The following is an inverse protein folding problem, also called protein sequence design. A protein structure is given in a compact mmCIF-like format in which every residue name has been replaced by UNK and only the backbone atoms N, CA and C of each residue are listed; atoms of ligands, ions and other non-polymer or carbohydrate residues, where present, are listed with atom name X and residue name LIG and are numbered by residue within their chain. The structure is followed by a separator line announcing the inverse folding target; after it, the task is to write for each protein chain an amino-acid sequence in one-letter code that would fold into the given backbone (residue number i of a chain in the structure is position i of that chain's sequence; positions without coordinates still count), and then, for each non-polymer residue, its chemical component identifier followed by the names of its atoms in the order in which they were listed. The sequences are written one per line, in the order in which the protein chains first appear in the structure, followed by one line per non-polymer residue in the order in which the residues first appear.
data_IF_802217539227
#
_entry.id   IF_802217539227
#
_cell.length_a   1.000
_cell.length_b   1.000
_cell.length_c   1.000
_cell.angle_alpha   90.00
_cell.angle_beta   90.00
_cell.angle_gamma   90.00
#
_symmetry.space_group_name_H-M   'P 1'
#
loop_
_entity.id
_entity.type
_entity.pdbx_description
1 polymer ?
#
# COMPACT_ATOMS: atom_id res chain seq x y z
N UNK A 1 30.99 -21.36 -12.68
CA UNK A 1 29.73 -21.55 -12.85
C UNK A 1 28.92 -20.24 -12.77
N UNK A 2 28.75 -19.48 -13.25
CA UNK A 2 27.53 -18.34 -12.40
C UNK A 2 26.97 -18.70 -12.03
N UNK A 3 26.51 -18.64 -10.95
CA UNK A 3 25.29 -19.12 -10.11
C UNK A 3 24.30 -18.60 -10.04
N UNK A 4 23.28 -19.01 -11.32
CA UNK A 4 21.43 -18.40 -11.51
C UNK A 4 20.98 -18.37 -10.45
N UNK A 5 20.35 -17.70 -9.51
CA UNK A 5 19.76 -17.53 -8.86
C UNK A 5 18.10 -17.27 -9.55
N UNK A 6 17.11 -17.92 -9.08
CA UNK A 6 15.79 -17.38 -9.27
C UNK A 6 14.93 -16.61 -8.80
N UNK A 7 14.65 -15.14 -9.56
CA UNK A 7 13.80 -14.14 -8.14
C UNK A 7 12.54 -14.38 -7.88
N UNK A 8 12.06 -15.76 -8.57
CA UNK A 8 10.84 -15.90 -7.58
C UNK A 8 10.72 -16.30 -6.53
N UNK A 9 11.59 -17.31 -6.27
CA UNK A 9 11.29 -18.86 -6.08
C UNK A 9 12.78 -18.68 -4.72
N UNK A 10 13.86 -18.20 -5.26
CA UNK A 10 15.09 -17.70 -4.34
C UNK A 10 16.18 -18.74 -4.90
N UNK A 11 15.72 -19.97 -5.20
CA UNK A 11 16.21 -21.14 -5.85
C UNK A 11 17.51 -21.08 -6.47
N UNK A 12 18.53 -21.61 -6.17
CA UNK A 12 19.46 -22.14 -7.27
C UNK A 12 18.91 -23.04 -8.13
N UNK A 13 19.36 -21.97 -9.44
CA UNK A 13 19.33 -22.69 -10.57
C UNK A 13 20.34 -23.12 -11.42
N UNK A 14 20.40 -24.88 -11.09
CA UNK A 14 21.60 -26.07 -11.65
C UNK A 14 20.94 -26.00 -13.38
N UNK A 15 21.73 -25.35 -13.85
CA UNK A 15 20.95 -25.46 -15.52
C UNK A 15 21.60 -27.50 -16.20
N UNK A 16 21.14 -27.57 -17.31
CA UNK A 16 20.96 -29.38 -17.39
C UNK A 16 22.34 -29.06 -18.72
N UNK A 17 23.37 -29.72 -18.70
CA UNK A 17 24.27 -29.62 -19.46
C UNK A 17 24.15 -30.37 -20.94
N UNK A 18 23.00 -30.87 -21.19
CA UNK A 18 22.75 -30.97 -22.50
C UNK A 18 21.10 -29.65 -23.33
N UNK A 19 20.68 -29.51 -22.29
CA UNK A 19 19.97 -28.14 -22.67
C UNK A 19 20.20 -26.69 -22.67
N UNK A 20 21.01 -26.29 -21.65
CA UNK A 20 21.65 -25.18 -21.56
C UNK A 20 20.36 -24.61 -21.32
N UNK A 21 20.46 -23.23 -20.50
CA UNK A 21 19.62 -22.05 -19.94
C UNK A 21 18.06 -21.69 -20.49
N UNK A 22 17.32 -22.34 -19.91
CA UNK A 22 16.13 -21.71 -20.34
C UNK A 22 15.50 -20.72 -20.06
N UNK A 23 14.31 -20.11 -20.95
CA UNK A 23 13.74 -18.99 -20.19
C UNK A 23 12.80 -18.61 -19.09
N UNK A 24 12.76 -20.31 -18.27
CA UNK A 24 11.70 -20.41 -17.27
C UNK A 24 11.96 -21.06 -16.00
N UNK A 25 11.97 -20.52 -14.86
CA UNK A 25 12.62 -21.35 -13.46
C UNK A 25 12.08 -23.13 -13.76
N UNK A 26 12.91 -23.75 -13.38
CA UNK A 26 12.28 -25.07 -13.89
C UNK A 26 11.42 -25.31 -12.77
N UNK A 27 11.74 -24.96 -11.04
CA UNK A 27 11.90 -25.22 -9.77
C UNK A 27 10.09 -24.46 -9.78
N UNK A 28 9.74 -23.48 -10.28
CA UNK A 28 8.62 -22.99 -10.20
C UNK A 28 7.82 -22.07 -11.22
N UNK A 29 8.39 -22.76 -12.56
CA UNK A 29 8.07 -22.22 -14.14
C UNK A 29 7.47 -20.94 -14.16
N UNK A 30 8.23 -19.71 -13.26
CA UNK A 30 8.56 -18.25 -13.69
C UNK A 30 8.92 -17.65 -14.84
N UNK A 31 8.64 -17.01 -15.64
CA UNK A 31 9.80 -16.52 -16.79
C UNK A 31 10.85 -15.93 -16.29
N UNK A 32 12.05 -15.89 -16.37
CA UNK A 32 13.39 -15.27 -15.65
C UNK A 32 13.76 -14.28 -16.72
N UNK A 33 13.31 -14.13 -17.74
CA UNK A 33 13.41 -12.71 -18.28
C UNK A 33 12.73 -12.01 -18.07
N UNK A 34 11.53 -12.03 -17.34
CA UNK A 34 10.78 -10.73 -17.47
C UNK A 34 10.55 -9.99 -15.93
N UNK A 35 11.86 -9.37 -15.89
CA UNK A 35 12.24 -8.29 -15.13
C UNK A 35 11.64 -6.98 -15.80
N UNK A 36 10.49 -6.52 -15.41
CA UNK A 36 9.72 -4.90 -15.59
C UNK A 36 11.02 -3.80 -15.82
N UNK A 37 12.19 -3.92 -16.01
CA UNK A 37 12.96 -2.46 -16.11
C UNK A 37 12.65 -1.43 -17.37
N UNK A 38 12.24 -0.89 -16.49
CA UNK A 38 12.08 0.37 -17.63
C UNK A 38 13.75 1.34 -17.98
N UNK A 39 13.69 0.75 -19.19
CA UNK A 39 15.32 1.65 -19.51
C UNK A 39 14.55 2.95 -20.13
N UNK A 40 14.77 4.17 -18.81
CA UNK A 40 14.94 5.61 -18.77
C UNK A 40 16.10 6.51 -19.49
N UNK A 41 15.63 6.33 -21.02
CA UNK A 41 16.86 7.35 -21.53
C UNK A 41 16.73 8.82 -21.43
N UNK A 42 18.03 9.00 -19.98
CA UNK A 42 18.20 10.35 -19.90
C UNK A 42 19.46 10.84 -21.25
N UNK A 43 18.59 12.14 -21.91
CA UNK A 43 19.14 12.54 -22.99
C UNK A 43 20.49 13.72 -22.44
N UNK A 44 21.14 12.99 -23.59
CA UNK A 44 22.81 13.85 -22.87
C UNK A 44 22.58 15.60 -23.12
N UNK A 45 22.85 16.15 -22.55
CA UNK A 45 22.77 17.43 -22.84
C UNK A 45 24.12 18.01 -23.32
N UNK A 46 23.58 18.26 -24.63
CA UNK A 46 24.96 19.01 -25.61
C UNK A 46 24.51 20.08 -26.51
N UNK A 47 24.55 21.24 -26.51
CA UNK A 47 25.27 22.73 -27.02
C UNK A 47 24.08 23.22 -28.27
N UNK A 48 23.59 23.93 -27.92
CA UNK A 48 23.01 24.80 -29.43
C UNK A 48 24.19 25.25 -30.62
N UNK A 49 23.30 25.24 -31.83
CA UNK A 49 23.63 26.68 -32.71
C UNK A 49 22.56 26.97 -33.88
N UNK A 50 21.60 27.88 -33.25
CA UNK A 50 20.92 28.70 -34.28
C UNK A 50 20.82 28.17 -35.74
N UNK A 51 19.51 27.83 -36.08
CA UNK A 51 19.54 28.49 -37.44
C UNK A 51 17.51 28.50 -37.63
N UNK A 52 17.67 29.95 -37.79
CA UNK A 52 15.93 30.46 -37.62
C UNK A 52 15.57 29.55 -38.93
N UNK A 53 14.66 28.56 -38.61
CA UNK A 53 13.41 28.61 -39.67
C UNK A 53 12.08 28.93 -38.73
N UNK A 54 11.42 29.65 -39.28
CA UNK A 54 10.25 30.17 -38.97
C UNK A 54 9.23 29.14 -38.89
N UNK A 55 8.92 28.60 -38.15
CA UNK A 55 8.04 27.18 -37.65
C UNK A 55 6.50 28.08 -37.37
N UNK A 56 5.60 28.10 -38.64
CA UNK A 56 4.59 28.29 -38.33
C UNK A 56 3.80 27.09 -37.35
N UNK A 57 2.90 27.91 -35.96
CA UNK A 57 2.34 27.28 -35.06
C UNK A 57 1.10 26.51 -35.16
N UNK A 58 1.36 25.59 -35.59
CA UNK A 58 0.04 24.88 -35.75
C UNK A 58 0.21 24.00 -34.04
N UNK A 59 -0.27 24.20 -32.99
CA UNK A 59 -0.56 23.64 -32.07
C UNK A 59 -0.99 22.21 -32.07
N UNK A 60 -0.12 20.89 -31.37
CA UNK A 60 -0.46 19.64 -31.01
C UNK A 60 0.00 19.55 -29.85
N UNK A 61 -1.13 19.61 -28.67
CA UNK A 61 -1.09 19.34 -27.54
C UNK A 61 -0.80 17.60 -27.11
N UNK A 62 0.23 17.53 -27.12
CA UNK A 62 1.20 16.21 -26.67
C UNK A 62 1.86 16.46 -25.08
N UNK A 63 2.12 17.48 -24.74
CA UNK A 63 3.17 17.49 -23.86
C UNK A 63 2.12 17.64 -22.17
N UNK A 64 0.78 18.27 -22.23
CA UNK A 64 0.46 17.48 -21.07
C UNK A 64 -0.06 16.33 -20.08
N UNK A 65 0.22 15.37 -20.93
CA UNK A 65 -0.54 13.82 -20.52
C UNK A 65 0.77 13.06 -19.29
N UNK A 66 2.04 13.64 -18.86
CA UNK A 66 2.52 13.31 -17.67
C UNK A 66 2.37 13.68 -16.17
N UNK A 67 1.68 14.30 -15.93
CA UNK A 67 1.41 15.01 -14.48
C UNK A 67 -0.18 14.54 -14.33
N UNK A 68 -0.88 13.66 -15.11
CA UNK A 68 -1.83 12.96 -14.65
C UNK A 68 -1.74 11.44 -13.62
N UNK A 69 -1.50 11.91 -12.42
CA UNK A 69 -0.96 10.96 -11.46
C UNK A 69 -2.66 10.81 -10.56
N UNK A 70 -3.70 11.84 -10.59
CA UNK A 70 -5.06 11.49 -9.79
C UNK A 70 -5.81 10.89 -10.53
N UNK A 71 -5.70 9.97 -11.69
CA UNK A 71 -6.68 9.28 -12.41
C UNK A 71 -6.37 7.81 -12.44
N UNK A 72 -4.91 7.30 -12.12
CA UNK A 72 -5.05 6.27 -11.62
C UNK A 72 -5.55 5.32 -10.95
N UNK A 73 -6.09 6.32 -9.11
CA UNK A 73 -7.07 6.15 -8.53
C UNK A 73 -7.93 5.04 -9.08
N UNK A 74 -9.10 5.38 -9.54
CA UNK A 74 -10.29 5.98 -10.12
C UNK A 74 -10.15 4.91 -11.42
N UNK A 75 -8.92 4.32 -11.69
CA UNK A 75 -8.68 2.92 -13.07
C UNK A 75 -8.22 1.58 -12.03
N UNK A 76 -8.33 1.43 -10.79
CA UNK A 76 -8.14 0.28 -10.15
C UNK A 76 -9.09 -0.37 -9.75
N UNK A 77 -8.86 -1.46 -10.21
CA UNK A 77 -10.29 -2.87 -10.51
C UNK A 77 -11.21 -2.68 -9.31
N UNK A 78 -12.25 -2.47 -9.86
CA UNK A 78 -13.66 -2.75 -8.68
C UNK A 78 -13.32 -4.20 -7.17
N UNK A 79 -12.62 -4.77 -7.85
CA UNK A 79 -12.08 -5.88 -6.61
C UNK A 79 -11.04 -4.56 -5.39
N UNK A 80 -10.20 -3.88 -6.17
CA UNK A 80 -10.05 -2.82 -5.18
C UNK A 80 -10.13 -1.68 -4.23
N UNK A 81 -11.01 -1.20 -5.18
CA UNK A 81 -11.61 0.09 -4.89
C UNK A 81 -13.19 -0.23 -5.19
N UNK A 82 -13.62 -0.63 -3.99
CA UNK A 82 -15.61 -1.00 -4.41
C UNK A 82 -16.25 0.10 -4.78
N UNK A 83 -15.91 1.45 -3.56
CA UNK A 83 -16.42 2.66 -3.92
C UNK A 83 -17.12 2.94 -5.52
N UNK A 84 -16.51 2.71 -6.73
CA UNK A 84 -16.62 3.06 -7.97
C UNK A 84 -17.71 2.08 -8.17
N UNK A 85 -17.88 1.11 -7.75
CA UNK A 85 -19.82 0.78 -7.99
C UNK A 85 -20.92 0.94 -7.80
N UNK A 86 -20.32 2.37 -7.00
CA UNK A 86 -21.79 3.10 -6.51
C UNK A 86 -21.85 4.63 -7.62
N UNK A 87 -20.59 4.47 -8.59
CA UNK A 87 -20.71 5.70 -9.09
C UNK A 87 -21.87 6.32 -9.90
N UNK A 88 -22.75 5.69 -10.17
CA UNK A 88 -23.75 5.64 -11.14
C UNK A 88 -24.98 6.13 -10.06
N UNK A 89 -24.92 5.71 -9.10
CA UNK A 89 -25.80 5.47 -8.07
C UNK A 89 -26.19 7.05 -6.89
N UNK A 90 -24.76 6.92 -7.01
CA UNK A 90 -24.63 8.55 -5.57
C UNK A 90 -23.71 9.14 -6.02
N UNK A 91 -23.44 10.47 -5.66
CA UNK A 91 -23.09 11.76 -6.01
C UNK A 91 -21.50 11.58 -5.27
N UNK A 92 -20.25 10.77 -5.99
CA UNK A 92 -18.99 10.31 -5.17
C UNK A 92 -17.86 11.41 -5.38
N UNK A 93 -18.49 12.79 -5.96
CA UNK A 93 -17.88 14.23 -5.54
C UNK A 93 -17.99 14.36 -4.34
N UNK A 94 -19.13 14.68 -3.78
CA UNK A 94 -19.64 15.14 -2.76
C UNK A 94 -19.41 14.10 -1.88
N UNK A 95 -19.13 12.60 -1.75
CA UNK A 95 -18.34 11.51 -0.86
C UNK A 95 -17.17 11.88 -0.24
N UNK A 96 -16.40 12.28 -1.27
CA UNK A 96 -14.75 12.70 -1.36
C UNK A 96 -14.56 13.52 -1.07
N UNK A 97 -15.27 15.13 -1.19
CA UNK A 97 -15.18 16.57 -0.47
C UNK A 97 -15.15 16.38 1.07
N UNK A 98 -16.30 15.51 1.18
CA UNK A 98 -16.49 14.91 2.68
C UNK A 98 -15.85 13.93 3.51
N UNK A 99 -14.91 13.21 2.84
CA UNK A 99 -14.20 12.28 3.13
C UNK A 99 -12.92 13.20 3.44
N UNK A 100 -12.36 13.81 2.75
CA UNK A 100 -10.82 15.13 2.17
C UNK A 100 -11.19 15.84 4.14
N UNK A 101 -12.55 16.25 4.21
CA UNK A 101 -12.83 17.25 5.43
C UNK A 101 -12.55 16.42 6.27
N UNK A 102 -13.06 15.23 6.49
CA UNK A 102 -12.66 14.65 7.94
C UNK A 102 -11.23 14.20 7.98
N UNK A 103 -10.68 13.46 7.31
CA UNK A 103 -9.75 13.51 7.35
C UNK A 103 -8.12 14.55 7.47
N UNK A 104 -8.44 15.89 7.00
CA UNK A 104 -7.89 17.16 7.49
C UNK A 104 -8.31 17.45 9.29
N UNK A 105 -9.64 16.90 9.27
CA UNK A 105 -9.82 16.92 11.12
C UNK A 105 -8.95 16.02 11.55
N UNK A 106 -8.77 15.25 11.36
CA UNK A 106 -8.00 13.38 12.25
C UNK A 106 -6.74 13.77 12.29
N UNK A 107 -6.24 13.45 13.50
CA UNK A 107 -5.07 13.64 14.00
C UNK A 107 -4.05 11.84 13.50
N UNK A 108 -4.79 10.83 13.65
CA UNK A 108 -4.42 9.65 12.53
C UNK A 108 -5.34 9.34 11.27
N UNK A 109 -4.14 9.27 10.68
CA UNK A 109 -4.98 8.97 9.23
C UNK A 109 -3.98 7.53 8.72
N UNK A 110 -4.45 6.21 9.55
CA UNK A 110 -4.07 5.02 8.93
C UNK A 110 -4.25 5.07 7.25
N UNK A 111 -3.00 4.15 6.36
CA UNK A 111 -3.29 3.39 4.98
C UNK A 111 -4.20 2.23 5.55
N UNK A 112 -5.20 1.58 4.32
CA UNK A 112 -5.86 0.88 4.40
C UNK A 112 -4.85 -0.43 4.08
N UNK A 113 -4.54 -1.75 4.61
CA UNK A 113 -4.20 -2.69 4.37
C UNK A 113 -4.53 -3.56 2.70
N UNK A 114 -5.81 -3.18 2.31
CA UNK A 114 -6.16 -3.73 1.34
C UNK A 114 -6.17 -3.00 0.13
N UNK A 115 -6.41 -1.49 0.13
CA UNK A 115 -6.33 -0.73 -1.28
C UNK A 115 -5.26 0.51 -1.18
N UNK A 116 -4.73 0.82 0.44
CA UNK A 116 -3.79 1.34 0.68
C UNK A 116 -4.40 3.19 0.82
N UNK A 117 -5.67 3.38 0.61
CA UNK A 117 -6.51 4.51 0.71
C UNK A 117 -6.30 4.61 2.34
N UNK A 118 -6.60 6.28 1.96
CA UNK A 118 -6.53 6.27 3.78
C UNK A 118 -7.98 6.11 4.18
N UNK A 119 -8.11 5.72 5.23
CA UNK A 119 -8.97 5.39 6.26
C UNK A 119 -9.48 6.30 7.38
N UNK A 120 -11.30 6.44 7.54
CA UNK A 120 -11.64 7.39 8.39
C UNK A 120 -12.13 7.16 9.74
N UNK A 121 -11.87 7.94 10.66
CA UNK A 121 -12.17 7.25 11.93
C UNK A 121 -13.43 7.04 12.49
N UNK A 122 -14.22 5.67 13.02
CA UNK A 122 -15.89 5.63 12.54
C UNK A 122 -15.98 5.80 14.07
N UNK A 123 -15.33 5.53 15.28
CA UNK A 123 -15.15 5.80 16.65
C UNK A 123 -14.35 5.04 17.31
N UNK A 124 -14.43 5.22 18.84
CA UNK A 124 -13.55 4.50 20.17
C UNK A 124 -14.29 3.31 20.52
N UNK A 125 -14.09 2.30 21.02
CA UNK A 125 -14.83 1.23 21.43
C UNK A 125 -13.93 1.02 22.77
N UNK A 126 -14.85 0.99 23.65
CA UNK A 126 -13.93 0.73 24.99
C UNK A 126 -14.26 -1.45 25.66
N UNK A 127 -13.33 -2.22 25.46
CA UNK A 127 -13.06 -3.18 26.05
C UNK A 127 -13.54 -3.92 27.16
N UNK A 128 -14.00 -4.03 28.01
CA UNK A 128 -14.42 -4.40 29.29
C UNK A 128 -13.94 -5.68 29.44
N UNK A 129 -13.52 -5.45 31.12
CA UNK A 129 -13.37 -7.58 31.80
C UNK A 129 -14.23 -8.44 31.05
N UNK A 130 -15.02 -8.32 31.05
CA UNK A 130 -16.59 -8.95 30.96
C UNK A 130 -16.81 -9.55 29.80
N UNK A 131 -15.81 -8.80 28.72
CA UNK A 131 -16.27 -9.62 27.36
C UNK A 131 -14.89 -9.99 26.93
N UNK A 132 -13.91 -9.97 27.36
CA UNK A 132 -12.69 -10.06 26.87
C UNK A 132 -11.79 -10.95 27.63
N UNK A 133 -11.59 -12.34 27.10
CA UNK A 133 -10.71 -13.36 27.43
C UNK A 133 -9.19 -12.90 27.14
N UNK A 134 -8.05 -12.15 27.79
CA UNK A 134 -6.64 -12.08 27.62
C UNK A 134 -6.19 -13.42 27.48
N UNK A 135 -5.15 -13.67 26.14
CA UNK A 135 -4.33 -14.68 26.28
C UNK A 135 -3.36 -14.73 27.32
N UNK A 136 -2.89 -15.61 27.78
CA UNK A 136 -1.70 -16.27 28.92
C UNK A 136 -0.17 -16.64 28.15
N UNK A 137 0.56 -16.32 27.84
CA UNK A 137 1.68 -16.54 27.42
C UNK A 137 2.85 -17.09 28.32
N UNK A 138 3.61 -18.29 28.35
CA UNK A 138 4.50 -18.64 29.06
C UNK A 138 5.53 -17.93 29.12
N UNK A 139 6.02 -16.90 28.20
CA UNK A 139 7.41 -16.12 28.39
C UNK A 139 7.15 -14.89 29.10
N UNK A 140 5.61 -14.86 29.63
CA UNK A 140 5.52 -13.44 30.16
C UNK A 140 4.24 -13.72 31.50
N UNK A 141 3.92 -14.92 31.86
CA UNK A 141 3.29 -15.23 32.79
C UNK A 141 2.27 -14.49 32.88
N UNK A 142 1.63 -13.06 32.32
CA UNK A 142 1.11 -12.12 32.12
C UNK A 142 0.03 -12.06 31.02
N UNK A 143 -1.11 -11.12 30.63
CA UNK A 143 -1.63 -11.11 29.42
C UNK A 143 -0.89 -9.81 29.24
N UNK A 144 -0.95 -9.58 27.59
CA UNK A 144 -0.37 -9.08 26.80
C UNK A 144 -0.80 -7.57 26.98
N UNK A 145 -1.97 -7.46 27.46
CA UNK A 145 -2.85 -6.09 27.51
C UNK A 145 -3.88 -6.38 28.83
N UNK A 146 -4.12 -5.78 29.57
CA UNK A 146 -4.95 -5.70 30.83
C UNK A 146 -6.42 -4.87 30.21
N UNK A 147 -7.74 -5.23 30.48
CA UNK A 147 -8.81 -4.69 30.44
C UNK A 147 -8.74 -3.55 31.91
N UNK A 148 -9.39 -2.53 31.76
CA UNK A 148 -10.07 -2.14 30.43
C UNK A 148 -9.45 -1.08 29.67
N UNK A 149 -9.23 -1.57 28.08
CA UNK A 149 -9.02 -0.75 27.29
C UNK A 149 -9.36 0.08 26.09
N UNK A 150 -8.90 0.59 25.20
CA UNK A 150 -9.99 1.27 23.78
C UNK A 150 -9.27 0.78 23.08
N UNK A 151 -9.76 0.82 21.88
CA UNK A 151 -9.65 0.53 19.98
C UNK A 151 -10.40 1.26 19.42
N UNK A 152 -9.38 2.33 18.67
CA UNK A 152 -10.03 3.36 17.47
C UNK A 152 -10.18 2.27 16.38
N UNK A 153 -11.57 2.64 15.87
CA UNK A 153 -12.00 1.66 14.73
C UNK A 153 -12.39 2.40 13.50
N UNK A 154 -11.52 2.24 12.39
CA UNK A 154 -11.18 2.80 10.87
C UNK A 154 -11.80 2.26 10.03
N UNK A 155 -12.46 3.10 9.45
CA UNK A 155 -13.59 2.52 8.02
C UNK A 155 -12.49 2.98 6.64
N UNK A 156 -12.39 1.94 6.09
CA UNK A 156 -11.41 2.31 4.24
C UNK A 156 -12.99 3.02 3.66
N UNK A 157 -12.95 4.19 3.14
CA UNK A 157 -13.71 4.84 2.37
C UNK A 157 -13.65 4.49 0.95
N UNK A 158 -12.61 3.81 0.14
CA UNK A 158 -12.48 3.00 -1.21
C UNK A 158 -13.10 1.51 -1.28
N UNK A 159 -12.59 1.00 -0.14
CA UNK A 159 -13.39 -0.66 0.22
C UNK A 159 -13.99 -0.94 0.76
N UNK A 160 -14.17 -0.15 2.12
CA UNK A 160 -15.21 -0.52 3.26
C UNK A 160 -14.75 -1.40 4.15
N UNK A 161 -13.40 -1.40 4.23
CA UNK A 161 -12.38 -2.33 4.94
C UNK A 161 -12.37 -2.20 6.29
N UNK A 162 -12.69 -2.86 7.14
CA UNK A 162 -12.93 -2.31 8.94
C UNK A 162 -11.50 -2.60 9.45
N UNK A 163 -10.63 -1.60 10.06
CA UNK A 163 -9.78 -2.44 10.92
C UNK A 163 -9.48 -1.54 12.38
N UNK A 164 -8.93 -2.06 13.05
CA UNK A 164 -9.12 -1.86 14.62
C UNK A 164 -7.78 -1.47 14.93
N UNK A 165 -7.54 -0.27 16.02
CA UNK A 165 -6.11 0.32 15.88
C UNK A 165 -6.81 0.22 18.22
N UNK A 166 -5.36 -0.02 18.69
CA UNK A 166 -5.10 0.20 20.05
C UNK A 166 -5.27 1.83 20.49
N UNK A 167 -5.93 2.22 21.41
CA UNK A 167 -5.56 3.86 21.02
C UNK A 167 -4.32 3.97 21.70
N UNK A 168 -3.60 5.37 21.30
CA UNK A 168 -2.24 5.70 21.63
C UNK A 168 -2.11 5.63 23.09
N UNK A 169 -2.74 5.86 24.18
CA UNK A 169 -2.88 5.45 25.49
C UNK A 169 -2.90 4.31 25.53
N UNK A 170 -3.20 3.34 25.50
CA UNK A 170 -2.89 1.94 25.45
C UNK A 170 -1.83 1.36 24.93
N UNK A 171 -1.92 1.60 23.57
CA UNK A 171 -0.22 1.29 23.15
C UNK A 171 0.78 1.32 23.92
N UNK A 172 0.56 2.69 24.55
CA UNK A 172 1.92 3.19 25.69
C UNK A 172 2.24 2.69 26.75
N UNK A 173 0.53 2.06 27.57
CA UNK A 173 0.56 1.37 28.80
C UNK A 173 1.01 -0.32 28.07
N UNK A 174 0.83 -0.54 27.06
CA UNK A 174 1.17 -1.99 26.62
C UNK A 174 2.97 -1.90 26.23
N UNK A 175 3.24 -1.06 25.59
CA UNK A 175 5.01 -1.12 25.93
C UNK A 175 5.34 -0.89 26.97
N UNK A 176 4.85 -0.16 27.96
CA UNK A 176 5.51 -0.11 28.95
C UNK A 176 5.40 -1.48 30.28
N UNK A 177 4.15 -2.15 29.92
CA UNK A 177 4.03 -3.47 30.66
C UNK A 177 5.17 -4.64 30.04
N UNK A 178 4.94 -4.40 28.52
CA UNK A 178 5.73 -5.62 27.93
C UNK A 178 7.42 -5.55 28.37
N UNK A 179 7.90 -3.93 28.07
CA UNK A 179 9.27 -3.90 28.50
C UNK A 179 9.77 -3.63 29.57
N UNK A 180 9.14 -3.66 31.02
CA UNK A 180 9.31 -4.39 32.22
C UNK A 180 9.35 -5.81 32.80
N UNK A 181 9.69 -6.13 31.57
CA UNK A 181 9.61 -8.29 31.49
C UNK A 181 11.01 -8.32 32.31
N UNK A 182 11.24 -8.09 33.61
CA UNK A 182 12.08 -8.59 34.43
C UNK A 182 12.31 -8.08 35.76
N UNK A 183 11.13 -7.69 36.85
CA UNK A 183 11.41 -7.75 37.90
C UNK A 183 11.19 -9.15 38.78
#
# INVERSE_FOLDING_TARGET
METTVCPWCQTEIVWDEEIGPEDACPYCQNELKGYRTLSIQLGEEEEEPAEHEEWEDEGGDDDAAYWGQEDMRHNLPPSIRTLDKFEESHDLMNYEETVEKILDEQEEVPECPKCRDYMILAGTQQITGDSFAPAQFSAMKSPVIQPPFRVNMYICTGCFHVETNLSEEDRLRMVDHLSRGNA
#
